data_IF_842858933488
#
_entry.id   IF_842858933488
#
_cell.length_a   1.000
_cell.length_b   1.000
_cell.length_c   1.000
_cell.angle_alpha   90.00
_cell.angle_beta   90.00
_cell.angle_gamma   90.00
#
_symmetry.space_group_name_H-M   'P 1'
#
loop_
_entity.id
_entity.type
_entity.pdbx_description
1 polymer ?
#
# COMPACT_ATOMS: atom_id res chain seq x y z
N UNK A 1 -41.40 24.54 87.96
CA UNK A 1 -41.81 23.06 89.32
C UNK A 1 -42.47 22.13 88.80
N UNK A 2 -41.04 21.42 88.05
CA UNK A 2 -42.02 20.74 86.94
C UNK A 2 -41.81 19.35 86.59
N UNK A 3 -42.61 18.73 87.75
CA UNK A 3 -42.20 16.84 87.67
C UNK A 3 -43.71 16.64 87.30
N UNK A 4 -43.34 16.13 85.82
CA UNK A 4 -44.40 15.67 85.34
C UNK A 4 -44.35 13.60 85.22
N UNK A 5 -45.19 13.32 85.96
CA UNK A 5 -45.29 11.68 86.03
C UNK A 5 -45.71 10.97 85.14
N UNK A 6 -45.94 11.68 83.68
CA UNK A 6 -46.77 10.66 82.41
C UNK A 6 -45.64 9.58 82.05
N UNK A 7 -44.61 9.76 82.19
CA UNK A 7 -43.74 8.57 81.88
C UNK A 7 -43.44 7.18 83.41
N UNK A 8 -44.06 7.83 84.19
CA UNK A 8 -44.08 6.46 84.98
C UNK A 8 -45.09 5.24 85.24
N UNK A 9 -46.04 5.69 84.97
CA UNK A 9 -47.54 4.68 84.36
C UNK A 9 -47.74 4.15 83.40
N UNK A 10 -46.41 4.09 82.51
CA UNK A 10 -46.82 2.79 81.57
C UNK A 10 -45.95 1.71 81.87
N UNK A 11 -45.30 1.35 83.03
CA UNK A 11 -45.02 0.18 83.82
C UNK A 11 -46.00 -0.33 84.59
N UNK A 12 -46.81 0.32 85.10
CA UNK A 12 -47.73 -0.07 86.42
C UNK A 12 -48.88 -0.78 86.05
N UNK A 13 -49.89 -0.53 84.04
CA UNK A 13 -51.23 -0.99 83.49
C UNK A 13 -50.26 -1.47 82.06
N UNK A 14 -50.83 -2.53 81.95
CA UNK A 14 -50.42 -3.10 80.86
C UNK A 14 -51.32 -2.28 79.26
N UNK A 15 -50.67 -1.77 78.55
CA UNK A 15 -51.28 -1.18 77.29
C UNK A 15 -50.92 -1.71 76.15
N UNK A 16 -52.19 -2.06 75.11
CA UNK A 16 -51.35 -2.49 73.97
C UNK A 16 -50.38 -2.11 73.26
N UNK A 17 -50.36 -2.56 72.66
CA UNK A 17 -48.79 -1.63 71.52
C UNK A 17 -49.05 -0.86 71.00
N UNK A 18 -48.66 0.60 70.76
CA UNK A 18 -48.94 1.27 69.72
C UNK A 18 -47.85 1.64 68.42
N UNK A 19 -48.46 0.95 67.16
CA UNK A 19 -47.30 0.95 66.16
C UNK A 19 -47.38 2.37 65.59
N UNK A 20 -45.82 2.97 65.63
CA UNK A 20 -46.26 3.85 64.33
C UNK A 20 -46.23 3.42 62.91
N UNK A 21 -46.95 4.31 62.06
CA UNK A 21 -46.90 4.13 60.69
C UNK A 21 -45.80 5.13 59.86
N UNK A 22 -44.44 4.81 59.29
CA UNK A 22 -43.85 5.73 58.70
C UNK A 22 -44.93 6.18 57.71
N UNK A 23 -44.58 7.34 57.17
CA UNK A 23 -44.83 8.16 55.85
C UNK A 23 -44.24 7.25 54.73
N UNK A 24 -45.46 7.21 53.69
CA UNK A 24 -44.67 6.30 51.73
C UNK A 24 -43.79 6.87 51.55
N UNK A 25 -42.62 6.15 51.34
CA UNK A 25 -41.07 6.71 50.87
C UNK A 25 -41.67 7.69 49.52
N UNK A 26 -41.34 8.43 48.55
CA UNK A 26 -41.45 9.38 48.07
C UNK A 26 -41.20 8.01 46.57
N UNK A 27 -41.87 8.53 45.57
CA UNK A 27 -41.71 7.28 44.71
C UNK A 27 -40.50 7.39 43.56
N UNK A 28 -39.42 6.26 44.00
CA UNK A 28 -38.16 5.87 43.27
C UNK A 28 -38.25 7.09 41.43
N UNK A 29 -37.58 8.06 41.50
CA UNK A 29 -37.41 8.62 39.78
C UNK A 29 -37.48 7.28 39.57
N UNK A 30 -38.19 7.52 38.29
CA UNK A 30 -38.65 6.35 37.42
C UNK A 30 -37.38 5.56 36.51
N UNK A 31 -36.84 5.14 36.33
CA UNK A 31 -35.29 4.45 35.92
C UNK A 31 -35.07 5.55 34.41
N UNK A 32 -34.55 6.15 35.16
CA UNK A 32 -33.76 6.47 33.34
C UNK A 32 -33.23 5.86 32.58
N UNK A 33 -34.29 5.23 31.94
CA UNK A 33 -33.52 3.99 30.76
C UNK A 33 -33.39 5.06 29.19
N UNK A 34 -32.16 5.21 28.79
CA UNK A 34 -32.05 5.44 27.97
C UNK A 34 -33.26 5.54 26.28
N UNK A 35 -33.83 5.58 25.80
CA UNK A 35 -34.82 5.52 24.35
C UNK A 35 -34.66 4.57 23.81
N UNK A 36 -35.83 3.76 23.32
CA UNK A 36 -35.44 1.93 22.76
C UNK A 36 -34.08 2.98 21.68
N UNK A 37 -33.74 4.22 20.70
CA UNK A 37 -32.32 4.03 19.92
C UNK A 37 -31.41 4.81 20.72
N UNK A 38 -31.61 5.58 21.90
CA UNK A 38 -30.86 5.74 22.53
C UNK A 38 -29.50 5.23 23.02
N UNK A 39 -29.09 3.40 22.95
CA UNK A 39 -28.56 2.70 23.13
C UNK A 39 -27.32 2.79 22.00
N UNK A 40 -26.13 3.12 22.06
CA UNK A 40 -25.35 3.11 21.43
C UNK A 40 -24.11 1.89 21.90
N UNK A 41 -24.39 0.78 20.44
CA UNK A 41 -23.82 -0.31 20.83
C UNK A 41 -22.43 -0.31 20.52
N UNK A 42 -21.55 -1.18 21.72
CA UNK A 42 -20.24 -1.01 21.35
C UNK A 42 -19.85 -1.63 19.91
N UNK A 43 -18.30 -0.95 19.57
CA UNK A 43 -17.77 -1.31 18.22
C UNK A 43 -17.45 -2.83 18.16
N UNK A 44 -18.18 -4.06 17.69
CA UNK A 44 -17.61 -5.40 17.47
C UNK A 44 -17.35 -5.75 16.38
N UNK A 45 -16.38 -4.99 15.49
CA UNK A 45 -15.19 -5.38 14.56
C UNK A 45 -14.14 -4.24 14.95
N UNK A 46 -12.79 -4.66 15.00
CA UNK A 46 -11.81 -3.77 14.00
C UNK A 46 -11.08 -3.84 16.36
N UNK A 47 -10.24 -2.78 15.85
CA UNK A 47 -9.35 -2.58 17.30
C UNK A 47 -10.07 -2.06 18.10
N UNK A 48 -10.09 -2.32 19.84
CA UNK A 48 -10.81 -1.89 20.69
C UNK A 48 -12.02 -2.58 21.06
N UNK A 49 -12.11 -3.50 20.71
CA UNK A 49 -13.88 -4.06 21.13
C UNK A 49 -13.94 -4.61 21.87
N UNK A 50 -15.47 -4.77 23.08
CA UNK A 50 -15.31 -4.85 24.43
C UNK A 50 -15.77 -6.01 24.95
N UNK A 51 -15.61 -7.16 24.06
CA UNK A 51 -16.32 -8.25 24.13
C UNK A 51 -15.17 -9.16 24.14
N UNK A 52 -14.21 -8.55 22.78
CA UNK A 52 -12.83 -9.41 22.50
C UNK A 52 -11.64 -8.94 22.39
N UNK A 53 -10.89 -9.68 22.93
CA UNK A 53 -9.18 -8.55 23.04
C UNK A 53 -8.99 -8.69 21.50
N UNK A 54 -8.66 -7.23 20.96
CA UNK A 54 -7.99 -6.95 19.68
C UNK A 54 -6.26 -7.53 19.48
N UNK A 55 -5.51 -7.90 18.94
CA UNK A 55 -4.31 -7.74 18.81
C UNK A 55 -3.77 -6.29 17.78
N UNK A 56 -2.70 -5.85 18.03
CA UNK A 56 -1.99 -4.90 17.42
C UNK A 56 -2.05 -4.90 16.21
N UNK A 57 -2.88 -4.03 15.55
CA UNK A 57 -2.78 -3.76 13.98
C UNK A 57 -1.93 -2.60 13.63
N UNK A 58 -1.10 -3.46 13.04
CA UNK A 58 0.12 -2.86 12.38
C UNK A 58 -0.01 -2.17 10.76
N UNK A 59 0.03 -0.97 10.41
CA UNK A 59 -0.14 -0.39 9.23
C UNK A 59 1.37 -0.65 8.39
N UNK A 60 1.50 -1.01 6.93
CA UNK A 60 3.32 -0.33 6.29
C UNK A 60 3.08 1.20 6.18
N UNK A 61 4.21 1.16 6.97
CA UNK A 61 4.32 2.87 6.69
C UNK A 61 5.54 2.90 5.34
N UNK A 62 5.34 3.30 4.55
CA UNK A 62 6.56 3.83 3.31
C UNK A 62 7.74 3.58 3.95
N UNK A 63 8.48 3.08 3.30
CA UNK A 63 9.95 3.21 3.42
C UNK A 63 10.26 5.17 3.22
N UNK A 64 11.24 5.76 3.75
CA UNK A 64 11.78 6.70 3.51
C UNK A 64 12.19 6.74 2.14
N UNK A 65 12.68 7.48 1.38
CA UNK A 65 13.54 7.40 -0.05
C UNK A 65 14.60 7.87 0.45
N UNK A 66 14.87 8.25 1.74
CA UNK A 66 16.15 9.08 2.49
C UNK A 66 17.06 7.75 2.46
N UNK A 67 18.60 7.76 1.93
CA UNK A 67 19.73 6.73 1.84
C UNK A 67 19.03 6.03 0.63
N UNK A 68 18.26 5.89 0.06
CA UNK A 68 17.73 5.30 -0.94
C UNK A 68 18.31 5.25 -2.20
N UNK A 69 18.45 4.02 -2.79
CA UNK A 69 19.32 4.17 -4.20
C UNK A 69 18.56 4.89 -5.40
N UNK A 70 17.24 5.38 -5.15
CA UNK A 70 16.63 6.65 -5.97
C UNK A 70 16.91 8.11 -5.49
N UNK A 71 17.33 8.40 -4.20
CA UNK A 71 18.03 9.28 -4.17
C UNK A 71 19.29 9.65 -4.60
N UNK A 72 19.98 8.62 -4.58
CA UNK A 72 21.54 8.61 -4.96
C UNK A 72 21.98 7.79 -6.51
N UNK A 73 21.95 8.76 -7.34
CA UNK A 73 21.70 8.52 -8.73
C UNK A 73 23.20 8.13 -9.32
N UNK A 74 24.47 8.33 -8.37
CA UNK A 74 25.55 8.27 -8.87
C UNK A 74 25.39 6.29 -8.41
N UNK A 75 24.91 5.46 -7.24
CA UNK A 75 24.24 4.23 -7.27
C UNK A 75 24.07 3.64 -7.99
N UNK A 76 23.15 4.36 -9.12
CA UNK A 76 22.36 3.54 -9.99
C UNK A 76 22.64 4.14 -11.40
N UNK A 77 23.42 4.56 -12.10
CA UNK A 77 23.68 4.90 -13.34
C UNK A 77 22.41 4.26 -14.26
N UNK A 78 21.69 5.12 -15.24
CA UNK A 78 21.13 4.54 -16.29
C UNK A 78 21.78 4.05 -17.43
N UNK A 79 21.10 2.92 -17.97
CA UNK A 79 22.09 1.81 -19.08
C UNK A 79 22.94 3.29 -20.09
N UNK A 80 22.50 3.78 -20.04
CA UNK A 80 23.42 4.71 -21.20
C UNK A 80 24.91 5.91 -20.17
N UNK A 81 24.59 5.18 -18.67
CA UNK A 81 25.65 5.56 -18.26
C UNK A 81 27.27 4.49 -18.40
N UNK A 82 26.93 3.60 -18.66
CA UNK A 82 28.16 2.27 -18.91
C UNK A 82 28.69 2.73 -20.32
N UNK A 83 29.88 2.71 -20.59
CA UNK A 83 31.14 2.53 -21.18
C UNK A 83 30.64 1.82 -22.76
N UNK A 84 30.52 1.86 -23.95
CA UNK A 84 30.69 0.99 -24.86
C UNK A 84 31.30 0.13 -25.17
N UNK A 85 31.83 -1.23 -24.43
CA UNK A 85 32.92 -1.98 -24.60
C UNK A 85 33.13 -2.99 -26.18
N UNK A 86 33.83 -2.51 -26.75
CA UNK A 86 34.16 -3.27 -27.82
C UNK A 86 34.02 -4.95 -27.95
N UNK A 87 32.90 -5.66 -28.96
CA UNK A 87 32.69 -6.57 -28.45
C UNK A 87 33.27 -7.44 -29.34
N UNK A 88 34.43 -7.07 -30.46
CA UNK A 88 35.61 -7.71 -31.18
C UNK A 88 36.12 -8.34 -30.26
N UNK A 89 36.38 -8.05 -29.38
CA UNK A 89 37.31 -8.27 -28.26
C UNK A 89 36.73 -10.11 -27.73
N UNK A 90 35.63 -10.66 -28.01
CA UNK A 90 35.44 -11.76 -27.10
C UNK A 90 34.17 -12.14 -28.13
N UNK A 91 33.77 -11.30 -29.43
CA UNK A 91 32.96 -12.30 -30.12
C UNK A 91 33.78 -11.99 -31.72
N UNK A 92 32.99 -13.40 -32.90
CA UNK A 92 33.82 -13.14 -33.70
C UNK A 92 33.44 -11.98 -34.70
N UNK A 93 34.67 -10.96 -34.81
CA UNK A 93 33.97 -9.51 -35.61
C UNK A 93 32.97 -10.24 -36.73
N UNK A 94 31.98 -9.00 -37.43
CA UNK A 94 31.43 -8.98 -38.22
C UNK A 94 32.52 -8.46 -39.33
N UNK A 95 31.63 -9.23 -40.42
CA UNK A 95 32.85 -9.27 -42.03
C UNK A 95 32.69 -7.45 -42.22
N UNK A 96 33.82 -7.41 -42.82
CA UNK A 96 34.18 -5.63 -43.41
C UNK A 96 34.48 -5.49 -44.65
N UNK A 97 33.85 -5.22 -45.82
CA UNK A 97 34.11 -4.95 -47.04
C UNK A 97 33.97 -3.45 -47.85
N UNK A 98 35.46 -3.60 -48.35
CA UNK A 98 35.67 -2.64 -49.31
C UNK A 98 35.63 -2.72 -50.52
N UNK A 99 34.89 -1.79 -51.71
CA UNK A 99 34.64 -1.82 -52.77
C UNK A 99 36.00 -1.32 -53.53
N UNK A 100 37.22 -2.00 -54.20
CA UNK A 100 37.76 -1.80 -55.20
C UNK A 100 37.92 -0.92 -56.49
N UNK A 101 38.47 -0.40 -56.80
CA UNK A 101 38.65 1.06 -57.89
C UNK A 101 38.71 -0.30 -58.88
N UNK A 102 37.45 0.16 -60.31
CA UNK A 102 37.22 -0.84 -61.75
C UNK A 102 38.79 -0.03 -62.27
N UNK A 103 39.63 -0.81 -62.80
CA UNK A 103 40.58 -0.74 -63.97
C UNK A 103 39.71 -1.31 -65.11
N UNK A 104 39.85 -0.31 -66.74
CA UNK A 104 39.87 -0.80 -67.46
C UNK A 104 40.82 -2.02 -67.96
N UNK A 105 40.24 -3.15 -68.77
CA UNK A 105 41.15 -4.15 -68.86
C UNK A 105 41.47 -3.31 -70.35
N UNK A 106 42.80 -3.16 -70.62
CA UNK A 106 43.31 -3.02 -72.49
C UNK A 106 43.11 -3.86 -72.67
N UNK A 107 42.71 -4.54 -73.88
CA UNK A 107 42.78 -4.70 -74.66
C UNK A 107 41.73 -5.64 -75.75
N UNK A 108 40.52 -5.69 -75.51
CA UNK A 108 39.32 -6.23 -75.94
C UNK A 108 38.97 -5.18 -76.96
N UNK A 109 39.68 -4.93 -77.69
CA UNK A 109 38.69 -4.13 -79.07
C UNK A 109 39.40 -4.39 -80.47
N UNK A 110 39.93 -5.44 -80.79
CA UNK A 110 40.50 -5.99 -81.99
C UNK A 110 40.25 -7.20 -82.07
N UNK A 111 38.83 -7.54 -81.92
CA UNK A 111 38.80 -8.72 -82.41
C UNK A 111 37.17 -8.55 -83.74
N UNK A 112 37.64 -8.54 -84.80
CA UNK A 112 36.42 -8.51 -85.48
C UNK A 112 35.42 -9.32 -85.06
N UNK A 113 33.76 -8.13 -85.78
CA UNK A 113 33.13 -9.17 -85.04
C UNK A 113 32.40 -9.99 -86.62
N UNK A 114 31.47 -10.95 -86.45
CA UNK A 114 31.39 -11.98 -87.53
C UNK A 114 30.54 -11.07 -88.92
N UNK A 115 30.44 -9.66 -88.83
CA UNK A 115 30.02 -9.04 -89.84
C UNK A 115 31.34 -7.91 -90.50
N UNK A 116 32.40 -8.41 -89.36
CA UNK A 116 33.13 -7.12 -90.45
C UNK A 116 34.48 -8.33 -91.05
N UNK A 117 33.90 -9.41 -91.29
CA UNK A 117 34.90 -10.14 -92.17
C UNK A 117 34.53 -10.18 -93.40
N UNK A 118 35.25 -9.36 -94.86
CA UNK A 118 34.80 -9.10 -95.88
C UNK A 118 35.39 -10.39 -96.87
N UNK A 119 34.51 -11.44 -97.71
CA UNK A 119 34.85 -12.22 -98.77
C UNK A 119 35.95 -10.93 -100.12
N UNK A 120 36.62 -11.41 -100.30
CA UNK A 120 37.53 -10.87 -101.34
C UNK A 120 36.47 -11.34 -102.84
N UNK A 121 36.42 -10.23 -103.96
CA UNK A 121 36.20 -11.00 -105.12
C UNK A 121 37.16 -12.21 -105.28
N UNK A 122 36.57 -13.00 -106.07
CA UNK A 122 37.12 -13.73 -107.12
C UNK A 122 37.31 -13.45 -108.68
N UNK A 123 38.16 -13.88 -108.79
CA UNK A 123 38.40 -13.06 -110.34
C UNK A 123 37.65 -14.13 -111.40
#
# INVERSE_FOLDING_TARGET
GDYTTEPANKHVFHTAPANSMLSRPKDFKGFQTPGPATYSLPRILGPHTVYTRAEPCYSMRWKSQYQSCFQDMAKTPGPAAFDKVELDIYKPKAPKYSMGLKTKLVGKGTEPGPADYSIGKVR
#
